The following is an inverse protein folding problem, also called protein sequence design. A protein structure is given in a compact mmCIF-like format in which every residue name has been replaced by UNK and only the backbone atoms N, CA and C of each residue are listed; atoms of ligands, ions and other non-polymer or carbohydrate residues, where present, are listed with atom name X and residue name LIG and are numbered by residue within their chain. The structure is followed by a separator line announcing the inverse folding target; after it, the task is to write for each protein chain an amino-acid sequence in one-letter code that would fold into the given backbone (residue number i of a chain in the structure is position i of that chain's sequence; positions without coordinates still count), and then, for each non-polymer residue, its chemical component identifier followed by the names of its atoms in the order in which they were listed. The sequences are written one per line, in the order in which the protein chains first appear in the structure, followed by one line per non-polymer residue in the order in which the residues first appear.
data_IF_537775468284
#
_entry.id   IF_537775468284
#
_cell.length_a   1.000
_cell.length_b   1.000
_cell.length_c   1.000
_cell.angle_alpha   90.00
_cell.angle_beta   90.00
_cell.angle_gamma   90.00
#
_symmetry.space_group_name_H-M   'P 1'
#
loop_
_entity.id
_entity.type
_entity.pdbx_description
1 polymer ?
#
# COMPACT_ATOMS: atom_id res chain seq x y z
N UNK A 1 -2.86 -6.39 -15.67
CA UNK A 1 -3.27 -4.91 -16.85
C UNK A 1 -3.67 -5.46 -18.25
N UNK A 2 -2.35 -6.17 -19.18
CA UNK A 2 -2.59 -5.96 -20.23
C UNK A 2 -3.75 -7.33 -20.86
N UNK A 3 -3.53 -8.48 -19.90
CA UNK A 3 -4.57 -9.62 -19.93
C UNK A 3 -6.25 -9.05 -19.65
N UNK A 4 -6.48 -8.45 -18.64
CA UNK A 4 -7.61 -7.29 -18.62
C UNK A 4 -8.01 -6.71 -19.73
N UNK A 5 -7.11 -5.57 -19.93
CA UNK A 5 -7.54 -5.03 -21.13
C UNK A 5 -7.61 -5.62 -22.52
N UNK A 6 -7.25 -7.01 -22.66
CA UNK A 6 -7.30 -8.19 -23.53
C UNK A 6 -8.72 -8.40 -23.86
N UNK A 7 -8.94 -8.69 -22.76
CA UNK A 7 -10.65 -9.33 -22.36
C UNK A 7 -11.32 -8.01 -22.61
N UNK A 8 -11.16 -6.98 -21.98
CA UNK A 8 -11.98 -5.68 -22.56
C UNK A 8 -12.16 -5.41 -24.10
N UNK A 9 -11.23 -5.49 -24.70
CA UNK A 9 -10.95 -5.29 -25.99
C UNK A 9 -11.80 -6.06 -26.98
N UNK A 10 -12.37 -7.33 -26.42
CA UNK A 10 -12.95 -8.18 -27.01
C UNK A 10 -14.18 -7.93 -26.95
N UNK A 11 -15.04 -6.99 -26.20
CA UNK A 11 -16.54 -6.11 -26.17
C UNK A 11 -16.26 -4.72 -26.14
N UNK A 12 -15.18 -3.94 -26.16
CA UNK A 12 -15.25 -2.61 -26.31
C UNK A 12 -14.27 -2.08 -27.35
N UNK A 13 -14.08 -1.35 -28.39
CA UNK A 13 -12.88 -0.48 -29.14
C UNK A 13 -11.83 -0.25 -27.81
N UNK A 14 -10.06 -0.60 -28.86
CA UNK A 14 -8.87 -0.65 -27.48
C UNK A 14 -9.05 0.55 -27.12
N UNK A 15 -9.61 1.39 -27.42
CA UNK A 15 -9.21 2.58 -26.71
C UNK A 15 -10.21 2.94 -25.10
N UNK A 16 -11.39 2.48 -25.55
CA UNK A 16 -12.11 2.33 -24.33
C UNK A 16 -11.41 0.84 -23.33
N UNK A 17 -11.31 0.09 -23.91
CA UNK A 17 -10.60 -0.77 -22.88
C UNK A 17 -9.74 -0.57 -22.01
N UNK A 18 -8.82 -0.10 -22.53
CA UNK A 18 -7.68 0.65 -21.88
C UNK A 18 -7.45 1.63 -20.82
N UNK A 19 -8.75 2.36 -21.40
CA UNK A 19 -9.26 3.42 -20.21
C UNK A 19 -10.14 2.66 -19.10
N UNK A 20 -11.00 1.66 -19.85
CA UNK A 20 -11.54 1.08 -18.89
C UNK A 20 -10.60 0.05 -17.70
N UNK A 21 -9.85 -1.01 -17.96
CA UNK A 21 -8.64 -1.38 -17.36
C UNK A 21 -7.81 -0.49 -16.73
N UNK A 22 -7.57 1.00 -16.56
CA UNK A 22 -7.03 1.81 -15.68
C UNK A 22 -7.77 2.03 -14.74
N UNK A 23 -8.75 2.99 -15.43
CA UNK A 23 -9.95 2.96 -13.82
C UNK A 23 -10.39 1.97 -12.93
N UNK A 24 -10.78 0.93 -13.30
CA UNK A 24 -11.29 -0.68 -12.96
C UNK A 24 -10.33 -0.97 -11.86
N UNK A 25 -8.77 -0.78 -12.38
CA UNK A 25 -7.81 -0.90 -11.56
C UNK A 25 -7.28 0.68 -9.89
N UNK A 26 -7.81 1.29 -9.91
CA UNK A 26 -7.74 2.51 -9.49
C UNK A 26 -8.93 2.41 -8.71
N UNK A 27 -10.00 2.25 -9.01
CA UNK A 27 -11.24 2.56 -8.21
C UNK A 27 -11.16 1.08 -7.25
N UNK A 28 -10.40 -0.44 -7.29
CA UNK A 28 -10.72 -1.76 -6.80
C UNK A 28 -9.29 -0.78 -5.67
N UNK A 29 -8.29 -0.50 -5.96
CA UNK A 29 -7.09 -0.14 -4.89
C UNK A 29 -7.69 1.14 -4.22
N UNK A 30 -8.56 2.12 -4.70
CA UNK A 30 -9.55 2.95 -3.45
C UNK A 30 -10.18 2.33 -2.67
N UNK A 31 -11.34 1.48 -2.82
CA UNK A 31 -12.01 0.88 -2.40
C UNK A 31 -12.03 -0.31 -1.38
N UNK A 32 -10.66 -0.56 -1.68
CA UNK A 32 -10.30 -2.01 -0.93
C UNK A 32 -9.30 -1.01 0.23
N UNK A 33 -8.44 -0.44 0.23
CA UNK A 33 -7.62 0.79 0.69
C UNK A 33 -8.76 1.21 1.50
N UNK A 34 -9.71 1.89 1.21
CA UNK A 34 -10.75 2.53 2.01
C UNK A 34 -11.32 1.44 3.51
N UNK A 35 -11.62 0.35 2.59
CA UNK A 35 -12.51 -0.90 3.13
C UNK A 35 -11.44 -1.46 4.35
N UNK A 36 -10.47 -1.70 3.97
CA UNK A 36 -9.26 -2.58 5.08
C UNK A 36 -9.07 -1.28 6.49
N UNK A 37 -9.22 0.02 6.26
CA UNK A 37 -8.58 1.28 6.97
C UNK A 37 -10.24 1.38 7.97
N UNK A 38 -11.21 1.35 7.21
CA UNK A 38 -12.56 1.03 8.12
C UNK A 38 -12.40 -0.11 8.64
N UNK A 39 -12.31 -1.08 8.19
CA UNK A 39 -12.46 -2.46 8.71
C UNK A 39 -11.49 -2.49 9.96
N UNK A 40 -9.98 -2.14 9.81
CA UNK A 40 -9.05 -2.02 10.72
C UNK A 40 -9.55 -0.98 11.87
N UNK A 41 -10.27 0.00 12.06
CA UNK A 41 -10.91 0.68 12.77
C UNK A 41 -11.73 0.45 13.74
N UNK A 42 -12.83 -0.24 13.02
CA UNK A 42 -14.55 -0.47 13.35
C UNK A 42 -14.52 -2.06 13.91
N UNK A 43 -13.90 -2.63 12.94
CA UNK A 43 -14.20 -4.23 13.30
C UNK A 43 -15.03 -4.72 12.87
N UNK A 44 -15.90 -3.90 11.56
CA UNK A 44 -16.68 -4.49 10.82
C UNK A 44 -16.79 -4.16 9.27
N UNK A 45 -17.14 -4.86 8.24
CA UNK A 45 -17.26 -5.44 7.57
C UNK A 45 -18.25 -4.10 7.09
N UNK A 46 -17.70 -3.20 6.23
CA UNK A 46 -17.98 -2.14 5.46
C UNK A 46 -18.42 -2.16 3.90
N UNK A 47 -19.55 -1.18 3.38
CA UNK A 47 -19.94 -1.38 2.33
C UNK A 47 -18.50 -1.40 1.10
N UNK A 48 -17.57 -0.13 1.48
CA UNK A 48 -16.84 0.25 0.80
C UNK A 48 -15.86 -1.27 0.82
N UNK A 49 -15.69 -2.20 1.49
CA UNK A 49 -14.85 -3.34 1.32
C UNK A 49 -15.38 -4.55 0.65
N UNK A 50 -17.26 -4.24 0.59
CA UNK A 50 -17.97 -5.13 -0.22
C UNK A 50 -17.31 -4.64 -1.52
N UNK A 51 -17.65 -3.54 -2.25
CA UNK A 51 -17.44 -3.08 -3.10
C UNK A 51 -16.27 -3.20 -3.93
N UNK A 52 -15.10 -2.64 -2.69
CA UNK A 52 -13.55 -3.38 -3.16
C UNK A 52 -13.64 -5.17 -3.74
N UNK A 53 -14.35 -5.73 -2.91
CA UNK A 53 -13.90 -6.98 -3.15
C UNK A 53 -15.24 -7.53 -4.43
N UNK A 54 -16.25 -7.14 -4.82
CA UNK A 54 -16.53 -7.24 -5.90
C UNK A 54 -15.82 -6.61 -7.48
N UNK A 55 -14.95 -5.57 -6.88
CA UNK A 55 -14.17 -5.01 -8.21
C UNK A 55 -12.84 -5.97 -8.61
N UNK A 56 -12.53 -6.56 -7.43
CA UNK A 56 -11.41 -7.12 -7.76
C UNK A 56 -11.32 -8.67 -8.35
N UNK A 57 -12.63 -9.19 -7.81
CA UNK A 57 -12.89 -10.54 -8.19
C UNK A 57 -13.71 -10.25 -9.81
N UNK A 58 -14.38 -9.36 -9.85
CA UNK A 58 -14.42 -8.71 -11.39
C UNK A 58 -12.56 -8.65 -12.37
N UNK A 59 -11.90 -7.91 -11.59
CA UNK A 59 -10.16 -8.18 -12.49
C UNK A 59 -9.85 -9.16 -12.51
N UNK A 60 -9.84 -10.41 -11.66
CA UNK A 60 -9.57 -11.87 -11.54
C UNK A 60 -10.48 -12.51 -12.52
N UNK A 61 -11.75 -12.20 -12.79
CA UNK A 61 -12.43 -12.92 -13.95
C UNK A 61 -11.98 -12.49 -15.06
N UNK A 62 -11.65 -10.98 -15.74
CA UNK A 62 -11.49 -10.62 -16.49
C UNK A 62 -10.27 -10.91 -16.98
N UNK A 63 -9.18 -10.95 -15.72
CA UNK A 63 -7.95 -11.82 -16.08
C UNK A 63 -7.84 -13.33 -16.97
N UNK A 64 -8.87 -14.41 -16.23
CA UNK A 64 -8.76 -15.66 -16.47
C UNK A 64 -9.39 -15.78 -17.83
N UNK A 65 -10.53 -14.95 -18.07
CA UNK A 65 -11.00 -14.94 -19.53
C UNK A 65 -10.16 -14.09 -20.60
N UNK A 66 -9.35 -13.08 -20.30
CA UNK A 66 -8.15 -12.80 -21.37
C UNK A 66 -7.45 -13.76 -21.16
N UNK A 67 -6.67 -14.64 -20.93
CA UNK A 67 -5.82 -15.55 -20.85
C UNK A 67 -6.09 -16.20 -21.60
N UNK A 68 -7.48 -17.21 -21.61
CA UNK A 68 -8.27 -17.78 -22.14
C UNK A 68 -8.38 -17.43 -24.04
N UNK A 69 -8.55 -16.19 -23.91
CA UNK A 69 -8.78 -15.49 -25.52
C UNK A 69 -7.54 -15.61 -26.24
N UNK A 70 -6.30 -14.90 -25.25
CA UNK A 70 -5.39 -14.25 -25.76
C UNK A 70 -4.68 -16.28 -26.00
N UNK A 71 -4.55 -16.71 -25.17
CA UNK A 71 -3.64 -18.39 -25.32
C UNK A 71 -4.79 -19.19 -26.61
N UNK A 72 -6.46 -18.80 -26.96
CA UNK A 72 -6.46 -19.42 -28.05
C UNK A 72 -6.28 -18.86 -28.88
N UNK A 73 -6.22 -17.26 -29.41
CA UNK A 73 -5.80 -16.67 -30.66
C UNK A 73 -4.38 -16.75 -30.71
N UNK A 74 -3.15 -17.25 -29.94
CA UNK A 74 -2.07 -17.39 -30.12
C UNK A 74 -1.72 -18.94 -31.09
N UNK A 75 -2.25 -19.65 -30.36
CA UNK A 75 -1.99 -21.10 -30.24
C UNK A 75 -2.82 -21.78 -31.51
N UNK A 76 -4.75 -21.55 -31.52
CA UNK A 76 -5.59 -21.81 -32.38
C UNK A 76 -5.35 -21.20 -33.94
N UNK A 77 -4.73 -21.79 -34.66
CA UNK A 77 -5.22 -21.55 -36.06
C UNK A 77 -5.95 -22.08 -36.48
N UNK A 78 -6.90 -21.32 -37.16
CA UNK A 78 -8.48 -21.90 -38.21
C UNK A 78 -8.08 -20.91 -39.87
N UNK A 79 -7.05 -20.54 -40.09
CA UNK A 79 -7.10 -19.88 -41.21
C UNK A 79 -7.29 -21.08 -42.56
N UNK A 80 -6.42 -22.26 -41.91
CA UNK A 80 -6.46 -23.65 -43.19
C UNK A 80 -7.70 -24.16 -42.95
N UNK A 81 -8.05 -24.41 -41.94
CA UNK A 81 -10.19 -24.92 -42.18
C UNK A 81 -10.77 -24.34 -42.68
N UNK A 82 -10.56 -22.91 -42.42
CA UNK A 82 -11.67 -22.31 -43.07
C UNK A 82 -10.99 -21.93 -44.43
N UNK A 83 -10.23 -21.85 -45.49
CA UNK A 83 -9.29 -21.90 -46.58
C UNK A 83 -9.69 -23.06 -47.41
N UNK A 84 -9.69 -24.78 -46.72
CA UNK A 84 -10.28 -25.69 -47.10
C UNK A 84 -12.37 -25.68 -47.15
N UNK A 85 -12.25 -24.84 -46.32
CA UNK A 85 -13.86 -25.09 -46.01
C UNK A 85 -14.25 -24.50 -47.14
N UNK A 86 -14.08 -23.06 -47.32
CA UNK A 86 -14.10 -22.31 -48.64
C UNK A 86 -13.77 -22.73 -50.19
N UNK A 87 -12.86 -23.76 -50.31
CA UNK A 87 -12.73 -24.50 -51.38
C UNK A 87 -13.63 -25.49 -51.56
N UNK A 88 -13.69 -26.46 -50.53
CA UNK A 88 -14.98 -27.79 -50.70
C UNK A 88 -16.33 -26.90 -50.73
N UNK A 89 -16.40 -25.67 -50.53
CA UNK A 89 -17.93 -24.64 -50.98
C UNK A 89 -18.16 -24.72 -52.43
N UNK A 90 -16.57 -23.76 -53.23
CA UNK A 90 -16.09 -23.36 -55.00
C UNK A 90 -16.74 -25.03 -55.45
N UNK A 91 -15.54 -26.40 -54.87
CA UNK A 91 -16.43 -27.69 -55.62
C UNK A 91 -17.42 -28.30 -55.58
N UNK A 92 -18.21 -27.76 -54.42
CA UNK A 92 -19.79 -28.39 -54.51
C UNK A 92 -20.60 -27.59 -55.46
N UNK A 93 -20.34 -26.52 -55.19
CA UNK A 93 -21.18 -25.43 -56.32
C UNK A 93 -20.90 -26.10 -57.80
N UNK A 94 -19.05 -25.81 -58.58
CA UNK A 94 -19.06 -26.46 -59.17
C UNK A 94 -19.48 -27.89 -59.89
N UNK A 95 -19.38 -28.93 -58.99
CA UNK A 95 -20.55 -30.23 -59.28
C UNK A 95 -21.58 -29.82 -59.23
N UNK A 96 -22.66 -28.70 -58.68
CA UNK A 96 -24.02 -28.81 -58.73
C UNK A 96 -24.06 -28.67 -60.22
N UNK A 97 -23.20 -27.36 -60.68
CA UNK A 97 -23.24 -27.31 -62.30
C UNK A 97 -23.05 -27.35 -63.10
N UNK A 98 -22.07 -28.82 -63.04
CA UNK A 98 -21.44 -29.71 -63.83
C UNK A 98 -22.45 -31.06 -63.99
N UNK A 99 -23.09 -31.47 -63.22
CA UNK A 99 -23.74 -32.31 -62.58
C UNK A 99 -25.15 -32.58 -63.56
N UNK A 100 -25.87 -31.36 -64.28
CA UNK A 100 -27.02 -30.74 -65.09
C UNK A 100 -26.72 -31.64 -66.37
N UNK A 101 -25.18 -31.60 -66.60
CA UNK A 101 -24.75 -31.66 -68.00
C UNK A 101 -24.35 -33.24 -68.19
N UNK A 102 -24.94 -34.12 -69.59
CA UNK A 102 -24.80 -35.71 -69.73
C UNK A 102 -23.75 -35.55 -70.84
N UNK A 103 -22.95 -35.05 -71.24
CA UNK A 103 -22.12 -35.10 -72.46
C UNK A 103 -20.90 -35.88 -71.39
N UNK A 104 -19.69 -36.48 -72.09
CA UNK A 104 -18.83 -37.66 -71.48
C UNK A 104 -17.94 -36.51 -70.92
N UNK A 105 -17.32 -35.13 -71.48
CA UNK A 105 -16.28 -34.48 -70.75
C UNK A 105 -17.42 -33.65 -68.98
N UNK A 106 -18.61 -33.82 -69.44
CA UNK A 106 -19.07 -33.26 -68.19
C UNK A 106 -19.07 -34.36 -67.40
N UNK A 107 -18.89 -35.56 -67.24
CA UNK A 107 -19.21 -37.05 -66.52
C UNK A 107 -17.98 -36.93 -65.97
N UNK A 108 -16.49 -36.91 -66.88
CA UNK A 108 -15.44 -37.17 -66.43
C UNK A 108 -14.98 -36.04 -65.71
N UNK A 109 -15.35 -35.04 -65.83
CA UNK A 109 -15.44 -33.73 -65.07
C UNK A 109 -15.74 -33.99 -63.58
N UNK A 110 -17.00 -34.05 -63.52
CA UNK A 110 -17.78 -34.83 -62.35
C UNK A 110 -17.06 -35.45 -61.74
N UNK A 111 -16.47 -36.74 -61.88
CA UNK A 111 -15.70 -37.52 -61.26
C UNK A 111 -14.40 -37.21 -60.94
N UNK A 112 -13.70 -36.06 -61.36
CA UNK A 112 -12.72 -35.03 -60.69
C UNK A 112 -12.84 -34.42 -59.71
N UNK A 113 -14.00 -33.79 -59.93
CA UNK A 113 -14.18 -32.83 -59.39
C UNK A 113 -14.67 -33.80 -57.85
N UNK A 114 -15.80 -35.01 -57.65
CA UNK A 114 -15.73 -35.64 -56.61
C UNK A 114 -14.79 -36.60 -55.96
N UNK A 115 -13.61 -36.49 -56.91
CA UNK A 115 -12.17 -37.19 -56.12
C UNK A 115 -11.87 -35.71 -55.25
N UNK A 116 -11.15 -34.55 -55.68
CA UNK A 116 -11.22 -33.63 -55.24
C UNK A 116 -11.85 -33.10 -54.12
N UNK A 117 -13.20 -33.26 -53.94
CA UNK A 117 -14.16 -33.07 -52.48
C UNK A 117 -13.74 -33.93 -51.64
N UNK A 118 -13.57 -35.17 -52.12
CA UNK A 118 -12.87 -36.57 -51.38
C UNK A 118 -12.02 -36.07 -50.29
N UNK A 119 -10.92 -35.83 -51.11
CA UNK A 119 -9.66 -35.88 -50.91
C UNK A 119 -9.15 -34.17 -49.89
N UNK A 120 -9.93 -33.34 -50.10
CA UNK A 120 -10.18 -32.14 -49.66
C UNK A 120 -10.51 -32.18 -48.20
N UNK A 121 -11.80 -33.73 -48.33
CA UNK A 121 -12.49 -33.80 -47.01
C UNK A 121 -11.76 -34.39 -45.82
N UNK A 122 -10.56 -35.61 -46.66
CA UNK A 122 -9.69 -36.34 -45.62
C UNK A 122 -8.66 -34.85 -45.17
N UNK A 123 -8.58 -34.07 -45.53
CA UNK A 123 -6.94 -33.19 -45.34
C UNK A 123 -7.81 -32.34 -44.10
N UNK A 124 -9.39 -31.84 -44.29
CA UNK A 124 -9.89 -31.48 -43.65
C UNK A 124 -10.13 -31.28 -42.21
N UNK A 125 -10.86 -32.73 -42.36
CA UNK A 125 -10.69 -33.95 -40.94
C UNK A 125 -9.19 -34.22 -40.05
N UNK A 126 -8.11 -34.03 -41.12
CA UNK A 126 -6.84 -34.16 -40.33
C UNK A 126 -6.37 -32.63 -39.67
N UNK A 127 -6.87 -31.47 -40.80
CA UNK A 127 -6.63 -30.22 -39.82
C UNK A 127 -7.83 -29.73 -38.79
N UNK A 128 -8.62 -30.58 -38.82
CA UNK A 128 -9.47 -29.70 -37.68
C UNK A 128 -9.53 -30.58 -36.57
N UNK A 129 -8.78 -32.09 -36.50
CA UNK A 129 -8.43 -32.72 -35.82
C UNK A 129 -7.04 -31.74 -34.76
N UNK A 130 -6.04 -32.18 -35.77
CA UNK A 130 -5.30 -30.48 -35.49
C UNK A 130 -5.21 -29.45 -34.46
N UNK A 131 -6.57 -28.82 -35.01
CA UNK A 131 -6.83 -27.95 -34.41
C UNK A 131 -7.80 -27.64 -33.17
N UNK A 132 -8.37 -28.82 -32.54
CA UNK A 132 -8.99 -29.67 -32.07
C UNK A 132 -8.36 -29.73 -30.80
N UNK A 133 -6.95 -30.45 -31.21
CA UNK A 133 -5.46 -30.79 -30.30
C UNK A 133 -5.05 -29.66 -30.02
N UNK A 134 -4.79 -28.59 -30.64
CA UNK A 134 -4.22 -27.18 -29.93
C UNK A 134 -5.66 -26.49 -29.45
N UNK A 135 -6.36 -26.57 -29.56
CA UNK A 135 -7.66 -25.95 -28.55
C UNK A 135 -7.53 -26.43 -27.08
N UNK A 136 -7.77 -28.53 -27.15
CA UNK A 136 -7.32 -28.91 -25.59
C UNK A 136 -6.11 -28.08 -25.11
N UNK A 137 -4.62 -27.88 -25.78
CA UNK A 137 -3.49 -27.49 -25.22
C UNK A 137 -3.65 -26.27 -24.77
N UNK A 138 -4.11 -25.49 -25.53
CA UNK A 138 -4.53 -24.18 -24.88
C UNK A 138 -5.08 -23.25 -24.24
N UNK A 139 -6.34 -24.82 -23.69
CA UNK A 139 -7.24 -24.84 -22.37
C UNK A 139 -6.63 -25.47 -21.29
N UNK A 140 -5.57 -26.36 -21.55
CA UNK A 140 -4.57 -26.62 -20.17
C UNK A 140 -3.83 -25.62 -19.70
N UNK A 141 -3.16 -25.05 -20.81
CA UNK A 141 -1.96 -24.17 -20.53
C UNK A 141 -2.71 -22.57 -20.51
N UNK A 142 -3.78 -22.62 -20.32
CA UNK A 142 -5.17 -21.27 -19.67
C UNK A 142 -4.92 -21.61 -17.89
N UNK A 143 -5.42 -22.89 -17.74
CA UNK A 143 -5.85 -23.11 -16.33
C UNK A 143 -4.44 -23.39 -15.20
N UNK A 144 -3.14 -23.56 -16.40
CA UNK A 144 -1.96 -23.64 -15.43
C UNK A 144 -1.69 -22.76 -15.11
N UNK A 145 -2.26 -21.62 -16.46
CA UNK A 145 -1.29 -20.03 -15.57
C UNK A 145 -2.57 -19.85 -14.64
N UNK A 146 -4.35 -20.03 -14.66
CA UNK A 146 -5.29 -20.14 -13.98
C UNK A 146 -4.93 -20.24 -12.30
N UNK A 147 -4.22 -21.45 -11.88
CA UNK A 147 -3.55 -22.39 -10.94
C UNK A 147 -2.22 -21.10 -10.38
N UNK A 148 -1.27 -20.87 -11.39
CA UNK A 148 -0.24 -20.34 -10.93
C UNK A 148 -0.91 -18.73 -10.60
N UNK A 149 -1.82 -18.12 -11.13
CA UNK A 149 -2.02 -16.70 -10.53
C UNK A 149 -2.95 -17.03 -9.22
N UNK A 150 -3.74 -18.10 -8.79
CA UNK A 150 -3.89 -18.40 -7.09
C UNK A 150 -2.87 -18.51 -6.41
N UNK A 151 -2.05 -19.30 -6.63
CA UNK A 151 -0.85 -19.53 -5.92
C UNK A 151 0.39 -18.14 -5.44
N UNK A 152 0.21 -17.27 -7.01
CA UNK A 152 0.89 -16.10 -6.67
C UNK A 152 -0.03 -15.22 -5.57
N UNK A 153 -1.38 -15.13 -5.95
CA UNK A 153 -1.73 -14.09 -4.96
C UNK A 153 -2.10 -14.76 -3.42
N UNK A 154 -2.37 -16.10 -3.24
CA UNK A 154 -2.08 -16.72 -1.79
C UNK A 154 -0.76 -16.32 -1.64
N UNK A 155 0.48 -16.28 -2.12
CA UNK A 155 1.78 -16.21 -1.82
C UNK A 155 2.06 -14.44 -1.43
N UNK A 156 1.11 -13.25 -2.42
CA UNK A 156 1.44 -12.01 -2.25
C UNK A 156 0.57 -11.53 -0.82
N UNK A 157 -0.49 -12.44 -0.52
CA UNK A 157 -1.35 -12.45 0.44
C UNK A 157 -0.29 -12.42 2.33
N UNK A 158 0.42 -13.74 1.80
CA UNK A 158 1.25 -14.00 3.08
C UNK A 158 2.44 -13.57 3.55
N UNK A 159 3.18 -12.94 2.13
CA UNK A 159 4.05 -12.16 2.27
C UNK A 159 3.60 -10.82 3.12
N UNK A 160 2.41 -10.17 2.20
CA UNK A 160 1.67 -8.93 3.01
C UNK A 160 1.57 -9.05 3.99
N UNK A 161 1.04 -10.60 4.78
CA UNK A 161 0.94 -10.76 6.56
C UNK A 161 2.13 -10.30 7.07
N UNK A 162 3.68 -10.74 6.50
CA UNK A 162 4.20 -10.96 6.88
C UNK A 162 5.20 -9.72 7.40
N UNK A 163 4.47 -8.93 6.39
CA UNK A 163 5.29 -7.21 6.53
C UNK A 163 4.34 -6.53 7.28
N UNK A 164 3.16 -6.80 7.48
CA UNK A 164 2.21 -6.15 7.96
C UNK A 164 2.90 -6.36 9.81
N UNK A 165 2.69 -7.62 10.45
CA UNK A 165 3.64 -7.57 11.16
C UNK A 165 4.88 -7.09 11.81
N UNK A 166 5.65 -7.16 11.09
CA UNK A 166 6.87 -6.62 11.52
C UNK A 166 7.06 -5.12 11.38
N UNK A 167 6.30 -4.31 10.60
CA UNK A 167 6.23 -3.27 10.50
C UNK A 167 5.57 -2.55 12.15
N UNK A 168 4.63 -3.70 12.09
CA UNK A 168 3.47 -3.17 13.69
C UNK A 168 4.77 -3.04 14.91
N UNK A 169 5.43 -4.17 14.50
CA UNK A 169 6.20 -4.66 15.96
C UNK A 169 7.49 -3.13 15.57
N UNK A 170 7.75 -3.01 14.74
CA UNK A 170 8.67 -1.60 14.32
C UNK A 170 7.99 -0.91 14.74
N UNK A 171 6.91 -0.03 14.49
CA UNK A 171 6.32 0.99 15.17
C UNK A 171 6.09 0.53 16.11
N UNK A 172 5.23 -0.08 17.07
CA UNK A 172 5.49 -0.56 18.30
C UNK A 172 6.41 0.30 19.38
N UNK A 173 7.74 -0.58 18.66
CA UNK A 173 9.06 -0.20 19.34
C UNK A 173 9.59 1.41 19.30
N UNK A 174 9.51 1.47 17.86
CA UNK A 174 9.93 3.00 17.65
C UNK A 174 8.86 3.69 18.76
N UNK A 175 7.58 3.70 18.80
CA UNK A 175 6.00 4.42 19.46
C UNK A 175 6.82 4.87 21.50
N UNK A 176 7.68 3.26 21.50
CA UNK A 176 8.34 2.49 22.79
C UNK A 176 9.18 3.98 23.49
N UNK A 177 10.01 3.45 22.43
CA UNK A 177 11.70 4.54 22.29
C UNK A 177 11.42 5.59 22.25
N UNK A 178 10.37 6.39 21.86
CA UNK A 178 9.82 7.96 21.67
C UNK A 178 9.18 8.36 22.80
N UNK A 179 8.37 7.40 23.30
CA UNK A 179 7.90 7.83 24.69
C UNK A 179 8.39 7.81 25.82
N UNK A 180 9.74 7.25 25.62
CA UNK A 180 10.88 7.03 26.82
C UNK A 180 11.47 7.85 26.40
N UNK A 181 12.08 8.78 25.23
CA UNK A 181 13.10 9.99 25.08
C UNK A 181 12.07 10.44 25.64
N UNK A 182 11.20 11.02 25.11
CA UNK A 182 10.50 12.11 26.04
C UNK A 182 10.35 12.51 27.28
N UNK A 183 10.05 10.75 28.03
CA UNK A 183 10.12 11.04 29.29
C UNK A 183 11.31 11.26 30.05
N UNK A 184 12.74 11.12 29.83
CA UNK A 184 13.74 11.10 30.08
C UNK A 184 14.40 12.34 30.08
N UNK A 185 13.86 13.30 28.38
CA UNK A 185 13.78 14.78 28.43
C UNK A 185 12.74 15.58 29.83
N UNK A 186 11.90 15.31 30.13
CA UNK A 186 11.46 15.92 31.27
C UNK A 186 11.88 15.45 32.43
N UNK A 187 12.41 14.01 32.79
CA UNK A 187 13.17 14.18 33.82
C UNK A 187 14.44 14.53 34.05
N UNK A 188 15.15 14.91 33.00
CA UNK A 188 16.51 15.82 33.01
C UNK A 188 15.69 17.29 32.92
N UNK A 189 14.62 17.59 32.54
CA UNK A 189 14.42 18.87 33.01
C UNK A 189 14.11 19.39 34.68
N UNK A 190 13.55 18.27 35.06
CA UNK A 190 13.25 17.98 36.59
C UNK A 190 14.27 18.24 37.23
N UNK A 191 15.51 17.89 37.10
CA UNK A 191 16.93 17.93 37.71
C UNK A 191 17.76 19.17 37.00
N UNK A 192 17.65 20.38 37.77
CA UNK A 192 17.97 21.17 38.95
C UNK A 192 17.35 22.41 39.47
N UNK A 193 16.11 22.34 40.01
CA UNK A 193 15.02 23.31 40.45
C UNK A 193 15.59 23.30 42.25
N UNK A 194 16.04 22.34 42.70
CA UNK A 194 16.22 22.33 44.16
C UNK A 194 16.70 23.52 44.80
N UNK A 195 17.87 23.91 44.01
CA UNK A 195 18.49 24.87 44.74
C UNK A 195 18.81 26.35 43.63
N UNK A 196 18.05 27.28 43.53
CA UNK A 196 18.29 28.33 42.45
C UNK A 196 19.29 28.86 42.65
N UNK A 197 19.39 29.27 43.95
CA UNK A 197 20.50 30.33 44.19
C UNK A 197 21.80 29.75 43.74
N UNK A 198 22.17 28.30 43.77
CA UNK A 198 22.93 28.04 43.69
C UNK A 198 23.96 28.85 42.28
N UNK A 199 23.43 28.80 41.14
CA UNK A 199 23.64 29.30 40.23
C UNK A 199 24.04 30.83 39.36
N UNK A 200 23.54 31.44 40.96
CA UNK A 200 23.88 32.76 41.01
C UNK A 200 25.00 33.37 41.22
N UNK A 201 25.73 34.15 40.94
CA UNK A 201 26.28 34.95 41.34
C UNK A 201 26.87 35.24 42.98
N UNK A 202 27.79 35.60 44.04
CA UNK A 202 27.56 35.84 44.80
C UNK A 202 27.11 37.30 45.32
N UNK A 203 27.47 38.44 43.79
CA UNK A 203 27.25 39.34 43.92
C UNK A 203 25.46 39.80 43.76
N UNK A 204 24.61 39.10 42.99
CA UNK A 204 23.20 38.61 42.68
C UNK A 204 22.24 38.31 43.93
N UNK A 205 23.19 37.54 44.31
CA UNK A 205 22.72 36.79 45.20
C UNK A 205 22.72 37.83 46.70
N UNK A 206 23.41 38.86 47.21
CA UNK A 206 23.52 39.96 47.96
C UNK A 206 22.57 41.01 47.49
N UNK A 207 22.40 40.79 46.32
CA UNK A 207 21.32 42.04 45.93
C UNK A 207 19.81 41.65 46.06
N UNK A 208 19.49 40.75 45.51
CA UNK A 208 18.30 39.44 46.08
C UNK A 208 17.72 39.39 47.75
N UNK A 209 18.70 39.18 48.21
CA UNK A 209 18.79 39.42 49.82
C UNK A 209 18.53 40.56 50.11
N UNK A 210 19.06 41.58 49.64
CA UNK A 210 18.59 43.09 50.19
C UNK A 210 17.50 43.47 49.78
N UNK A 211 16.73 42.80 48.21
CA UNK A 211 15.85 43.15 47.82
C UNK A 211 14.54 43.09 49.00
N UNK A 212 14.79 41.54 49.36
CA UNK A 212 14.46 40.55 49.96
C UNK A 212 13.71 40.91 51.90
N UNK A 213 15.10 41.74 52.11
CA UNK A 213 15.35 42.39 53.29
C UNK A 213 14.20 43.50 53.82
N UNK A 214 14.26 44.59 52.13
CA UNK A 214 13.27 45.59 52.15
C UNK A 214 12.07 45.55 51.79
N UNK A 215 11.49 44.53 51.50
CA UNK A 215 10.16 43.45 50.87
C UNK A 215 9.66 43.42 51.99
N UNK A 216 10.84 42.78 53.32
CA UNK A 216 9.99 41.54 54.41
C UNK A 216 10.28 42.32 55.65
N UNK A 217 10.41 43.74 55.96
CA UNK A 217 10.64 43.99 57.02
C UNK A 217 10.94 43.27 58.01
N UNK A 218 12.42 42.91 57.74
CA UNK A 218 13.69 42.24 59.15
C UNK A 218 12.86 40.98 58.91
N UNK A 219 13.99 40.29 57.76
CA UNK A 219 14.52 38.91 57.87
C UNK A 219 15.49 38.43 58.60
N UNK A 220 15.35 37.57 59.26
CA UNK A 220 16.32 37.11 60.23
C UNK A 220 17.49 36.37 59.62
N UNK A 221 18.79 36.59 60.34
CA UNK A 221 20.14 36.53 59.87
C UNK A 221 20.12 35.13 59.11
N UNK A 222 19.48 34.07 59.93
CA UNK A 222 19.50 32.55 59.46
C UNK A 222 18.89 32.63 57.99
N UNK A 223 18.09 32.97 57.97
CA UNK A 223 16.81 32.77 57.04
C UNK A 223 17.43 33.28 55.35
N UNK A 224 18.33 34.02 55.99
CA UNK A 224 19.19 34.70 54.66
C UNK A 224 20.10 34.19 54.25
N UNK A 225 20.51 33.33 54.97
CA UNK A 225 22.21 32.89 54.88
C UNK A 225 21.83 31.21 54.14
N UNK A 226 20.13 30.62 54.70
CA UNK A 226 20.14 29.52 54.28
C UNK A 226 18.95 29.46 52.61
N UNK A 227 18.32 30.54 52.37
CA UNK A 227 17.39 30.79 51.78
C UNK A 227 18.42 31.18 50.40
N UNK A 228 19.78 32.51 50.20
CA UNK A 228 19.95 33.30 49.17
C UNK A 228 21.68 32.24 49.54
N UNK A 229 22.25 31.20 50.36
CA UNK A 229 23.48 30.82 50.69
C UNK A 229 24.32 31.76 50.62
N UNK A 230 23.89 32.38 51.55
CA UNK A 230 24.97 33.73 51.82
C UNK A 230 26.08 33.32 53.26
N UNK A 231 26.87 34.01 53.00
CA UNK A 231 27.98 33.87 54.55
C UNK A 231 27.90 34.66 54.83
N UNK A 232 27.83 34.81 56.56
CA UNK A 232 28.05 35.59 57.61
C UNK A 232 28.03 37.28 56.91
N UNK A 233 29.70 37.28 56.15
CA UNK A 233 29.96 38.17 56.08
C UNK A 233 28.91 39.20 54.90
N UNK A 234 28.35 38.37 53.75
CA UNK A 234 27.58 38.77 52.45
C UNK A 234 26.01 38.93 53.03
N UNK A 235 25.55 38.40 54.20
CA UNK A 235 24.69 39.09 54.45
C UNK A 235 24.65 40.34 55.74
N UNK A 236 25.68 40.26 55.79
CA UNK A 236 26.24 42.09 56.70
C UNK A 236 25.68 42.88 55.45
N UNK A 237 27.17 43.05 54.34
CA UNK A 237 26.51 43.24 52.92
C UNK A 237 25.09 43.82 52.52
N UNK A 238 24.49 42.45 52.32
CA UNK A 238 23.53 42.88 51.80
C UNK A 238 22.38 43.60 52.97
N UNK A 239 22.24 43.53 54.20
CA UNK A 239 21.88 44.15 55.47
C UNK A 239 22.06 45.66 55.20
N UNK A 240 23.38 46.21 54.93
CA UNK A 240 23.52 47.36 55.07
C UNK A 240 22.90 48.13 53.50
N UNK A 241 23.36 47.18 52.28
CA UNK A 241 22.15 47.46 50.87
C UNK A 241 21.17 48.10 51.34
N UNK A 242 20.59 47.33 52.16
CA UNK A 242 18.76 47.17 52.82
C UNK A 242 18.73 48.48 53.63
N UNK A 243 20.16 49.07 53.87
CA UNK A 243 19.68 50.48 54.72
C UNK A 243 19.52 50.45 56.25
N UNK A 244 19.67 49.13 56.72
CA UNK A 244 19.90 48.87 57.90
C UNK A 244 21.36 48.89 58.30
N UNK A 245 21.60 49.93 59.41
CA UNK A 245 22.47 49.85 60.41
C UNK A 245 22.76 49.03 61.11
N UNK A 246 24.39 48.25 61.12
CA UNK A 246 24.99 47.01 61.61
C UNK A 246 25.07 47.86 63.21
N UNK A 247 24.14 47.40 64.45
CA UNK A 247 23.84 47.45 66.05
C UNK A 247 25.01 46.51 66.01
N UNK A 248 26.15 46.73 66.76
CA UNK A 248 26.83 45.32 67.29
C UNK A 248 26.06 45.13 68.13
N UNK A 249 26.03 43.45 67.81
CA UNK A 249 25.60 42.67 69.17
C UNK A 249 26.51 41.88 69.38
N UNK A 250 27.26 43.04 70.65
CA UNK A 250 28.46 43.16 71.66
C UNK A 250 28.84 43.83 72.36
N UNK A 251 27.92 44.75 73.10
CA UNK A 251 28.32 45.30 74.22
C UNK A 251 27.06 45.48 75.51
N UNK A 252 27.39 44.62 77.08
CA UNK A 252 26.54 44.49 77.64
C UNK A 252 26.30 46.62 78.14
N UNK A 253 24.85 46.53 78.52
CA UNK A 253 24.40 47.42 79.54
C UNK A 253 25.36 47.79 80.44
N UNK A 254 26.12 49.09 80.48
CA UNK A 254 26.36 49.60 81.99
C UNK A 254 25.61 50.89 82.15
N UNK A 255 24.79 51.32 82.85
CA UNK A 255 24.43 52.17 83.16
C UNK A 255 25.41 53.18 84.02
N UNK A 256 24.63 54.10 84.07
CA UNK A 256 24.16 55.50 84.85
C UNK A 256 23.88 56.75 83.94
#
# INVERSE_FOLDING_TARGET
MYVVTHYLNSQLPFVFACIGAVILSILSHYYISIGVKEMTNFKTLTSSFVIGGVLVSSIFFCEFKGVEIVTHETMVNTSKVESISNQLGVFRTQLGEVSLKRDWRSIEQKRTIEKQIKDLGVVLHEEKEKVNQATLKASERSNEFRFFSIVLVALSMLASSCISNGLETVSETVSKTVKQAKLNEFEALAKPLDKPFNLLDSTERIRLASDYIRTTNEAPHNVLMKKFKLSPKQVKEAKILAGYTLKEEGQKVIGF
#
